data_IF_647195243138
#
_entry.id   IF_647195243138
#
_cell.length_a   1.000
_cell.length_b   1.000
_cell.length_c   1.000
_cell.angle_alpha   90.00
_cell.angle_beta   90.00
_cell.angle_gamma   90.00
#
_symmetry.space_group_name_H-M   'P 1'
#
loop_
_entity.id
_entity.type
_entity.pdbx_description
1 polymer ?
#
# COMPACT_ATOMS: atom_id res chain seq x y z
N UNK A 1 -9.84 0.05 28.25
CA UNK A 1 -9.36 0.89 27.12
C UNK A 1 -7.77 0.72 26.77
N UNK A 2 -7.52 0.92 25.78
CA UNK A 2 -6.13 1.09 24.85
C UNK A 2 -5.74 2.14 25.44
N UNK A 3 -4.61 3.00 26.02
CA UNK A 3 -4.09 3.87 26.09
C UNK A 3 -3.88 4.46 24.75
N UNK A 4 -4.24 5.78 24.73
CA UNK A 4 -4.15 7.03 23.68
C UNK A 4 -2.61 7.19 23.29
N UNK A 5 -1.63 6.19 23.02
CA UNK A 5 -0.34 6.62 22.67
C UNK A 5 -0.67 7.38 21.30
N UNK A 6 0.02 8.37 21.13
CA UNK A 6 0.64 9.10 19.81
C UNK A 6 1.15 7.82 18.66
N UNK A 7 0.72 8.52 17.11
CA UNK A 7 1.02 7.42 16.40
C UNK A 7 2.51 7.51 16.72
N UNK A 8 3.62 6.39 16.10
CA UNK A 8 4.91 6.24 15.86
C UNK A 8 5.36 6.23 14.61
N UNK A 9 5.85 7.16 14.13
CA UNK A 9 6.11 7.27 12.49
C UNK A 9 7.84 6.73 12.58
N UNK A 10 8.23 5.95 11.26
CA UNK A 10 8.95 5.62 10.69
C UNK A 10 10.07 6.81 9.94
N UNK A 11 11.18 6.64 10.80
CA UNK A 11 11.92 7.44 9.67
C UNK A 11 12.42 6.79 8.11
N UNK A 12 12.77 7.95 7.46
CA UNK A 12 13.21 7.58 5.52
C UNK A 12 13.95 6.26 5.70
N UNK A 13 14.58 5.96 6.33
CA UNK A 13 16.03 4.57 6.53
C UNK A 13 15.16 3.63 7.02
N UNK A 14 14.27 3.65 8.32
CA UNK A 14 13.99 2.64 8.76
C UNK A 14 12.88 2.24 7.47
N UNK A 15 11.53 3.07 6.83
CA UNK A 15 10.90 2.52 5.87
C UNK A 15 11.63 2.11 4.60
N UNK A 16 12.83 2.49 4.48
CA UNK A 16 13.60 1.93 3.73
C UNK A 16 14.02 0.67 3.70
N UNK A 17 14.60 0.21 4.92
CA UNK A 17 15.15 -1.01 5.59
C UNK A 17 13.96 -1.83 5.46
N UNK A 18 12.57 -1.45 6.32
CA UNK A 18 11.60 -2.47 5.98
C UNK A 18 11.07 -2.76 4.78
N UNK A 19 11.54 -1.93 3.39
CA UNK A 19 11.05 -2.38 1.83
C UNK A 19 11.84 -3.07 1.86
N UNK A 20 13.36 -3.59 2.41
CA UNK A 20 13.88 -4.27 2.08
C UNK A 20 14.00 -5.93 2.31
N UNK A 21 13.22 -5.81 3.32
CA UNK A 21 12.81 -7.79 3.78
C UNK A 21 12.59 -8.94 2.96
N UNK A 22 11.50 -8.22 1.73
CA UNK A 22 10.97 -9.34 1.48
C UNK A 22 11.87 -9.64 0.43
N UNK A 23 11.83 -10.48 -0.02
CA UNK A 23 12.63 -11.53 -0.61
C UNK A 23 12.09 -12.05 -2.19
N UNK A 24 12.05 -10.83 -2.92
CA UNK A 24 11.75 -10.99 -4.26
C UNK A 24 12.06 -12.42 -5.17
N UNK A 25 12.91 -13.10 -4.49
CA UNK A 25 12.71 -14.15 -5.28
C UNK A 25 11.44 -15.52 -5.31
N UNK A 26 10.63 -14.74 -4.78
CA UNK A 26 9.49 -15.49 -4.47
C UNK A 26 8.44 -14.90 -5.06
N UNK A 27 7.33 -15.62 -5.53
CA UNK A 27 5.94 -14.98 -5.36
C UNK A 27 5.08 -14.11 -4.20
N UNK A 28 5.25 -14.09 -3.19
CA UNK A 28 4.80 -14.19 -1.79
C UNK A 28 5.96 -12.74 -1.58
N UNK A 29 7.14 -12.95 -1.47
CA UNK A 29 8.28 -11.92 -1.35
C UNK A 29 8.07 -10.13 -1.96
N UNK A 30 7.56 -10.87 -3.79
CA UNK A 30 7.02 -9.82 -4.45
C UNK A 30 5.64 -9.08 -3.49
N UNK A 31 4.61 -10.21 -4.08
CA UNK A 31 3.27 -9.78 -3.28
C UNK A 31 3.45 -8.28 -1.86
N UNK A 32 4.79 -9.20 -0.67
CA UNK A 32 4.56 -8.42 0.51
C UNK A 32 5.22 -7.29 0.38
N UNK A 33 6.64 -6.95 -0.92
CA UNK A 33 7.10 -5.91 -1.04
C UNK A 33 6.08 -4.68 -1.38
N UNK A 34 4.96 -5.12 -2.67
CA UNK A 34 4.20 -4.46 -2.93
C UNK A 34 2.86 -3.88 -2.00
N UNK A 35 2.65 -5.05 -1.17
CA UNK A 35 1.98 -4.77 0.37
C UNK A 35 2.49 -3.18 0.81
N UNK A 36 4.02 -3.56 1.00
CA UNK A 36 4.48 -2.56 2.34
C UNK A 36 4.38 -0.90 1.09
N UNK A 37 4.75 -1.52 0.17
CA UNK A 37 4.92 -0.28 -0.91
C UNK A 37 3.40 1.06 -0.61
N UNK A 38 2.48 0.06 -0.84
CA UNK A 38 1.09 0.81 -1.05
C UNK A 38 0.90 1.33 -0.16
N UNK A 39 1.26 0.64 1.12
CA UNK A 39 1.00 1.47 2.28
C UNK A 39 2.05 2.90 3.11
N UNK A 40 2.61 2.54 2.52
CA UNK A 40 3.72 3.30 2.89
C UNK A 40 3.89 5.00 2.03
N UNK A 41 3.13 4.51 0.56
CA UNK A 41 3.53 5.74 -0.39
C UNK A 41 2.05 6.11 -0.92
N UNK A 42 0.82 5.24 -0.47
CA UNK A 42 -0.32 5.42 -1.10
C UNK A 42 -1.19 5.68 0.39
N UNK A 43 -1.30 5.45 1.56
CA UNK A 43 -1.52 5.27 2.63
C UNK A 43 -2.62 4.28 2.65
N UNK A 44 -2.87 3.58 2.26
CA UNK A 44 -3.40 2.46 2.26
C UNK A 44 -3.42 1.82 3.73
N UNK A 45 -4.33 1.84 4.03
CA UNK A 45 -4.82 0.94 5.44
C UNK A 45 -4.77 -0.75 5.33
N UNK A 46 -4.63 -1.25 6.59
CA UNK A 46 -4.56 -2.57 6.14
C UNK A 46 -5.98 -3.34 5.75
N UNK A 47 -7.02 -3.11 6.41
CA UNK A 47 -8.26 -3.58 5.88
C UNK A 47 -8.76 -2.73 4.32
N UNK A 48 -7.85 -1.59 3.64
CA UNK A 48 -8.27 -1.57 2.41
C UNK A 48 -6.90 -2.45 1.64
N UNK A 49 -6.60 -2.61 1.92
CA UNK A 49 -5.39 -3.65 1.02
C UNK A 49 -5.36 -5.47 1.29
N UNK A 50 -6.27 -5.47 1.73
CA UNK A 50 -6.35 -7.24 1.86
C UNK A 50 -7.74 -7.41 1.07
N UNK A 51 -8.41 -6.05 0.76
CA UNK A 51 -9.71 -6.23 0.17
C UNK A 51 -9.66 -5.37 -1.39
N UNK A 52 -8.34 -5.16 -1.52
CA UNK A 52 -8.18 -4.48 -3.02
C UNK A 52 -8.67 -5.66 -4.47
N UNK A 53 -9.13 -5.32 -5.59
CA UNK A 53 -9.65 -6.20 -6.35
C UNK A 53 -8.67 -5.67 -7.16
N UNK A 54 -8.88 -6.74 -8.56
CA UNK A 54 -7.74 -5.85 -10.01
C UNK A 54 -8.44 -4.57 -10.38
N UNK A 55 -9.79 -5.20 -10.62
CA UNK A 55 -11.03 -3.55 -11.20
C UNK A 55 -10.45 -2.44 -10.06
N UNK A 56 -10.01 -2.36 -9.34
CA UNK A 56 -9.64 -1.16 -8.43
C UNK A 56 -8.64 -0.27 -8.88
N UNK A 57 -7.65 -0.80 -9.45
CA UNK A 57 -6.66 -0.12 -9.94
C UNK A 57 -6.56 0.02 -11.20
N UNK A 58 -6.41 0.88 -11.55
CA UNK A 58 -5.78 1.60 -12.75
C UNK A 58 -4.69 2.54 -13.27
N UNK A 59 -3.67 1.42 -13.71
CA UNK A 59 -2.71 1.97 -13.73
C UNK A 59 -2.24 2.45 -15.29
N UNK A 60 -3.01 2.98 -16.44
CA UNK A 60 -2.94 3.61 -16.98
C UNK A 60 -3.09 5.26 -16.68
N UNK A 61 -3.96 5.51 -15.89
CA UNK A 61 -4.28 6.57 -15.16
C UNK A 61 -3.52 7.04 -13.93
N UNK A 62 -2.92 6.01 -13.50
CA UNK A 62 -2.14 6.25 -12.00
C UNK A 62 -3.10 6.27 -11.29
N UNK A 63 -3.95 5.80 -10.79
CA UNK A 63 -4.97 5.59 -9.76
C UNK A 63 -5.62 4.68 -9.53
N UNK A 64 -5.58 4.14 -7.96
CA UNK A 64 -5.99 3.17 -7.23
C UNK A 64 -7.43 3.32 -6.36
N UNK A 65 -8.40 3.06 -5.98
CA UNK A 65 -10.30 3.33 -6.17
C UNK A 65 -9.81 2.64 -5.01
N UNK A 66 -10.47 3.26 -3.41
CA UNK A 66 -10.87 2.15 -2.32
C UNK A 66 -11.95 2.10 -1.89
N UNK A 67 -13.18 1.41 -2.01
CA UNK A 67 -14.14 0.91 -1.82
C UNK A 67 -14.14 1.19 -0.13
N UNK A 68 -15.38 1.57 0.36
CA UNK A 68 -15.95 1.55 1.42
C UNK A 68 -15.09 2.13 2.77
N UNK A 69 -14.35 3.13 2.39
CA UNK A 69 -12.98 3.83 3.56
C UNK A 69 -14.07 4.16 4.71
N UNK A 70 -13.12 4.82 5.68
CA UNK A 70 -13.97 5.62 6.92
C UNK A 70 -15.53 6.57 6.66
N UNK A 71 -16.04 6.20 7.13
CA UNK A 71 -17.64 6.21 6.43
C UNK A 71 -18.37 5.76 5.74
N UNK A 72 -17.70 5.08 5.07
CA UNK A 72 -18.37 3.88 3.61
C UNK A 72 -18.50 5.04 2.74
N UNK A 73 -17.58 5.50 2.11
CA UNK A 73 -16.83 6.63 1.18
C UNK A 73 -15.90 6.05 0.69
N UNK A 74 -16.21 6.07 -0.71
CA UNK A 74 -15.19 5.58 -1.44
C UNK A 74 -14.04 7.00 -2.00
N UNK A 75 -12.66 6.25 -2.28
CA UNK A 75 -11.99 7.21 -2.87
C UNK A 75 -11.11 7.18 -3.94
N UNK A 76 -10.66 7.99 -4.85
CA UNK A 76 -9.46 7.69 -5.49
C UNK A 76 -7.67 8.23 -4.76
N UNK A 77 -7.07 6.91 -4.84
CA UNK A 77 -5.14 7.65 -4.64
C UNK A 77 -4.69 7.67 -6.04
N UNK A 78 -3.90 8.46 -5.77
CA UNK A 78 -2.84 8.68 -7.06
C UNK A 78 -1.42 7.53 -6.55
N UNK A 79 -1.16 6.54 -7.60
CA UNK A 79 -0.46 5.34 -7.51
C UNK A 79 0.75 6.68 -8.54
N UNK A 80 2.12 6.39 -7.18
CA UNK A 80 3.06 7.03 -7.93
C UNK A 80 3.82 6.19 -9.34
N UNK A 81 4.52 6.70 -10.05
CA UNK A 81 5.20 5.90 -11.47
C UNK A 81 5.98 4.84 -11.08
N UNK A 82 6.67 5.10 -10.30
CA UNK A 82 7.77 4.37 -9.57
C UNK A 82 7.42 3.07 -8.87
N UNK A 83 5.72 2.78 -8.71
CA UNK A 83 5.10 1.61 -8.30
C UNK A 83 4.83 1.38 -9.04
N UNK A 84 4.55 1.29 -10.69
CA UNK A 84 3.60 0.98 -11.61
C UNK A 84 3.56 -0.56 -11.83
N UNK A 85 5.58 -0.38 -12.23
CA UNK A 85 6.35 -1.43 -12.34
C UNK A 85 5.98 -3.16 -11.34
N UNK A 86 6.10 -2.70 -9.79
CA UNK A 86 5.53 -3.34 -9.11
C UNK A 86 4.29 -3.67 -8.86
N UNK A 87 3.46 -3.44 -10.06
CA UNK A 87 1.79 -4.14 -9.93
C UNK A 87 1.95 -4.10 -11.42
N UNK A 88 2.38 -4.36 -12.37
CA UNK A 88 2.54 -4.59 -13.42
C UNK A 88 3.32 -5.94 -13.86
N UNK A 89 3.94 -6.64 -12.24
CA UNK A 89 4.53 -7.59 -12.51
C UNK A 89 3.76 -9.31 -12.35
#
# INVERSE_FOLDING_TARGET
MRKNKLPVTLEPEEAQNLLKQPNKRYPTGLRNKTILSLMLHCGLRLSEIVNLKPGNINLTKGKLRVESGKGKKDRDLAIPDYLTDLLDT
#
